data_IF_273710460786
#
_entry.id   IF_273710460786
#
_cell.length_a   1.000
_cell.length_b   1.000
_cell.length_c   1.000
_cell.angle_alpha   90.00
_cell.angle_beta   90.00
_cell.angle_gamma   90.00
#
_symmetry.space_group_name_H-M   'P 1'
#
loop_
_entity.id
_entity.type
_entity.pdbx_description
1 polymer ?
#
# COMPACT_ATOMS: atom_id res chain seq x y z
N UNK A 1 3.41 -2.90 17.69
CA UNK A 1 3.20 -1.69 17.87
C UNK A 1 4.27 -1.22 17.69
N UNK A 2 4.16 0.31 17.04
CA UNK A 2 4.91 1.40 16.81
C UNK A 2 5.08 1.78 18.20
N UNK A 3 6.53 2.25 18.44
CA UNK A 3 7.33 3.13 20.13
C UNK A 3 6.98 4.58 19.19
N UNK A 4 6.74 4.89 18.53
CA UNK A 4 6.85 6.62 17.95
C UNK A 4 5.41 7.35 18.49
N UNK A 5 4.70 6.46 18.16
CA UNK A 5 2.91 7.39 18.54
C UNK A 5 2.29 6.41 19.95
N UNK A 6 1.62 7.45 20.70
CA UNK A 6 0.97 7.10 22.07
C UNK A 6 -0.05 5.47 21.67
N UNK A 7 0.00 5.04 22.44
CA UNK A 7 -1.19 3.46 22.06
C UNK A 7 -2.48 3.62 22.28
N UNK A 8 -2.58 4.72 22.90
CA UNK A 8 -4.43 5.51 22.80
C UNK A 8 -4.39 6.37 21.77
N UNK A 9 -3.30 6.94 21.50
CA UNK A 9 -3.92 7.54 19.92
C UNK A 9 -3.83 6.92 18.89
N UNK A 10 -3.47 5.85 18.85
CA UNK A 10 -3.43 4.78 17.61
C UNK A 10 -4.71 3.98 17.68
N UNK A 11 -4.72 3.61 19.09
CA UNK A 11 -6.19 2.92 19.65
C UNK A 11 -7.38 3.76 18.80
N UNK A 12 -7.57 5.38 19.41
CA UNK A 12 -8.01 6.07 19.21
C UNK A 12 -8.74 6.06 17.44
N UNK A 13 -7.47 6.69 16.93
CA UNK A 13 -7.54 6.53 15.54
C UNK A 13 -7.76 5.22 14.27
N UNK A 14 -7.63 3.76 15.19
CA UNK A 14 -8.14 2.61 14.34
C UNK A 14 -9.64 2.44 15.14
N UNK A 15 -10.19 3.06 16.15
CA UNK A 15 -11.47 2.57 16.42
C UNK A 15 -12.48 3.84 15.79
N UNK A 16 -12.07 5.22 14.90
CA UNK A 16 -12.61 6.25 14.35
C UNK A 16 -12.29 5.46 12.75
N UNK A 17 -11.61 5.15 12.57
CA UNK A 17 -11.85 4.40 10.78
C UNK A 17 -12.57 2.91 10.93
N UNK A 18 -12.70 2.49 12.46
CA UNK A 18 -13.71 1.76 12.27
C UNK A 18 -15.38 1.90 12.39
N UNK A 19 -15.36 3.08 13.06
CA UNK A 19 -17.04 3.07 13.31
C UNK A 19 -17.42 3.58 11.75
N UNK A 20 -17.34 3.40 10.71
CA UNK A 20 -18.15 3.71 9.27
C UNK A 20 -18.38 2.32 8.71
N UNK A 21 -19.85 1.87 8.95
CA UNK A 21 -19.82 0.42 8.95
C UNK A 21 -18.75 -0.46 8.43
N UNK A 22 -18.42 -1.46 9.37
CA UNK A 22 -17.59 -2.73 9.26
C UNK A 22 -18.51 -3.69 8.34
N UNK A 23 -18.28 -3.02 7.00
CA UNK A 23 -17.96 -4.16 5.79
C UNK A 23 -17.88 -5.43 6.52
N UNK A 24 -18.64 -6.48 6.61
CA UNK A 24 -18.39 -7.95 6.57
C UNK A 24 -17.60 -8.40 6.34
N UNK A 25 -16.77 -8.51 5.32
CA UNK A 25 -15.91 -8.79 4.33
C UNK A 25 -14.50 -8.19 5.07
N UNK A 26 -13.99 -7.11 5.23
CA UNK A 26 -13.39 -6.49 6.10
C UNK A 26 -13.12 -7.28 7.38
N UNK A 27 -13.87 -7.46 7.83
CA UNK A 27 -14.00 -7.97 9.46
C UNK A 27 -13.32 -9.49 9.32
N UNK A 28 -13.61 -10.33 8.30
CA UNK A 28 -13.32 -11.79 7.69
C UNK A 28 -11.45 -12.22 7.72
N UNK A 29 -11.47 -10.70 6.51
CA UNK A 29 -10.41 -10.52 5.97
C UNK A 29 -9.34 -10.25 6.98
N UNK A 30 -9.24 -9.15 7.81
CA UNK A 30 -8.75 -8.97 9.47
C UNK A 30 -8.55 -9.86 10.44
N UNK A 31 -10.00 -10.62 10.81
CA UNK A 31 -9.77 -12.00 11.59
C UNK A 31 -9.07 -12.87 10.88
N UNK A 32 -9.06 -13.13 9.58
CA UNK A 32 -7.65 -13.90 8.49
C UNK A 32 -6.52 -13.57 8.78
N UNK A 33 -6.14 -12.28 8.92
CA UNK A 33 -4.88 -11.74 9.08
C UNK A 33 -4.27 -11.58 10.54
N UNK A 34 -5.15 -12.19 11.61
CA UNK A 34 -5.39 -11.92 12.94
C UNK A 34 -4.76 -13.71 13.46
N UNK A 35 -5.46 -14.45 13.01
CA UNK A 35 -5.50 -16.16 13.06
C UNK A 35 -3.74 -16.56 12.18
N UNK A 36 -3.52 -16.14 11.60
CA UNK A 36 -2.69 -16.31 10.12
C UNK A 36 -1.28 -15.72 10.49
N UNK A 37 -1.55 -14.17 11.17
CA UNK A 37 -0.02 -13.27 11.92
C UNK A 37 0.22 -12.61 10.53
N UNK A 38 -0.77 -12.79 9.30
CA UNK A 38 -0.56 -12.08 7.78
C UNK A 38 -0.72 -10.65 7.77
N UNK A 39 0.58 -10.12 7.67
CA UNK A 39 0.59 -8.38 8.18
C UNK A 39 -0.57 -7.51 6.86
N UNK A 40 -1.16 -6.82 7.37
CA UNK A 40 -2.36 -6.11 6.56
C UNK A 40 -1.90 -5.14 7.11
N UNK A 41 -2.31 -4.21 6.14
CA UNK A 41 -2.61 -2.30 6.20
C UNK A 41 -3.14 -1.90 7.20
N UNK A 42 -4.16 -2.39 7.76
CA UNK A 42 -5.27 -2.21 8.51
C UNK A 42 -6.24 -1.22 8.09
N UNK A 43 -7.24 -0.71 8.74
CA UNK A 43 -8.44 0.24 8.38
C UNK A 43 -7.93 1.62 8.23
N UNK A 44 -7.21 2.38 9.16
CA UNK A 44 -6.59 3.39 9.33
C UNK A 44 -5.82 3.59 7.73
N UNK A 45 -4.86 2.73 7.66
CA UNK A 45 -3.97 3.10 6.23
C UNK A 45 -4.81 3.01 5.41
N UNK A 46 -6.31 1.93 4.78
CA UNK A 46 -6.94 1.63 3.93
C UNK A 46 -7.68 2.33 3.35
N UNK A 47 -8.41 3.39 4.80
CA UNK A 47 -9.08 4.54 4.62
C UNK A 47 -8.42 6.01 3.83
N UNK A 48 -7.35 5.78 4.19
CA UNK A 48 -6.15 6.68 4.24
C UNK A 48 -5.50 6.86 2.98
N UNK A 49 -5.75 5.59 2.12
CA UNK A 49 -5.14 5.67 0.73
C UNK A 49 -6.34 5.49 -0.34
N UNK A 50 -8.23 5.23 0.38
CA UNK A 50 -9.36 5.53 -0.47
C UNK A 50 -9.12 6.75 -0.23
N UNK A 51 -8.93 7.67 0.73
CA UNK A 51 -9.11 9.09 0.17
C UNK A 51 -8.38 9.69 -0.30
N UNK A 52 -6.83 9.21 -0.51
CA UNK A 52 -5.94 9.28 -1.20
C UNK A 52 -5.90 9.71 -2.55
N UNK A 53 -6.97 8.30 -2.87
CA UNK A 53 -7.25 7.85 -4.32
C UNK A 53 -8.08 8.50 -4.81
N UNK A 54 -9.40 9.01 -4.00
CA UNK A 54 -10.67 9.58 -4.10
C UNK A 54 -9.99 11.18 -4.57
N UNK A 55 -9.44 12.00 -3.61
CA UNK A 55 -8.63 13.15 -3.92
C UNK A 55 -8.71 13.28 -5.51
N UNK A 56 -7.80 12.41 -6.11
CA UNK A 56 -6.96 12.77 -7.85
C UNK A 56 -8.03 12.03 -8.29
N UNK A 57 -9.24 11.67 -8.26
CA UNK A 57 -9.73 11.48 -8.99
C UNK A 57 -9.43 9.93 -9.91
N UNK A 58 -8.65 8.90 -9.00
CA UNK A 58 -7.74 8.07 -9.73
C UNK A 58 -8.79 6.94 -10.15
N UNK A 59 -8.23 6.54 -11.33
CA UNK A 59 -8.93 5.51 -11.90
C UNK A 59 -7.86 4.39 -12.42
N UNK A 60 -6.51 4.36 -12.37
CA UNK A 60 -5.92 3.46 -12.54
C UNK A 60 -5.06 2.83 -11.51
N UNK A 61 -4.78 2.19 -10.84
CA UNK A 61 -3.61 1.80 -9.79
C UNK A 61 -3.11 0.31 -9.59
N UNK A 62 -2.06 1.01 -9.73
CA UNK A 62 -0.64 0.04 -9.59
C UNK A 62 -0.30 -0.40 -8.02
N UNK A 63 -0.32 -2.52 -8.02
CA UNK A 63 -0.40 -2.25 -6.56
C UNK A 63 0.61 -3.54 -6.61
N UNK A 64 1.89 -3.08 -5.80
CA UNK A 64 3.17 -4.17 -5.90
C UNK A 64 3.44 -4.90 -4.33
N UNK A 65 2.91 -6.18 -4.29
CA UNK A 65 2.89 -6.75 -3.20
C UNK A 65 1.14 -6.58 -2.54
N UNK A 66 0.30 -7.38 -2.88
CA UNK A 66 -1.32 -7.29 -2.60
C UNK A 66 -1.64 -7.84 -1.03
N UNK A 67 -0.76 -9.16 -1.30
CA UNK A 67 -1.45 -10.32 -0.46
C UNK A 67 -2.96 -11.08 -0.98
N UNK A 68 -3.56 -10.91 0.08
CA UNK A 68 -4.98 -11.37 -0.34
C UNK A 68 -5.65 -10.30 -0.39
N UNK A 69 -5.52 -9.05 -0.92
CA UNK A 69 -6.34 -8.28 -1.46
C UNK A 69 -6.75 -6.93 -0.37
N UNK A 70 -6.21 -7.05 0.76
CA UNK A 70 -6.61 -6.55 2.10
C UNK A 70 -7.07 -4.34 1.64
N UNK A 71 -5.66 -4.17 0.83
CA UNK A 71 -5.48 -3.10 0.42
C UNK A 71 -5.81 -2.70 -1.35
N UNK A 72 -6.04 -3.81 -2.06
CA UNK A 72 -6.99 -3.73 -3.46
C UNK A 72 -8.24 -3.76 -3.19
N UNK A 73 -9.30 -3.36 -2.12
CA UNK A 73 -10.39 -3.60 -1.28
C UNK A 73 -10.95 -1.93 -1.53
N UNK A 74 -9.96 -0.84 -0.61
CA UNK A 74 -9.63 0.07 -0.52
C UNK A 74 -9.34 1.07 -1.70
N UNK A 75 -8.71 0.70 -2.68
CA UNK A 75 -8.11 1.29 -4.08
C UNK A 75 -9.04 0.65 -4.96
N UNK A 76 -10.21 -0.54 -5.52
CA UNK A 76 -10.96 -1.07 -5.75
C UNK A 76 -12.59 0.06 -5.79
N UNK A 77 -12.83 0.58 -4.67
CA UNK A 77 -13.79 1.03 -4.04
C UNK A 77 -13.26 2.43 -4.70
N UNK A 78 -12.66 3.34 -4.27
CA UNK A 78 -12.21 4.21 -4.77
C UNK A 78 -11.94 4.42 -5.99
N UNK A 79 -11.73 3.91 -7.16
CA UNK A 79 -11.51 3.64 -8.44
C UNK A 79 -12.99 3.90 -9.53
N UNK A 80 -13.96 3.59 -8.46
CA UNK A 80 -15.08 2.99 -8.96
C UNK A 80 -15.20 2.25 -10.19
N UNK A 81 -16.66 2.05 -10.86
CA UNK A 81 -17.01 1.71 -11.85
C UNK A 81 -16.38 1.98 -12.88
N UNK A 82 -15.65 1.05 -13.56
CA UNK A 82 -14.66 1.41 -14.85
C UNK A 82 -13.31 1.65 -14.69
N UNK A 83 -12.84 1.27 -13.61
CA UNK A 83 -11.40 1.59 -13.07
C UNK A 83 -10.74 0.48 -13.27
N UNK A 84 -9.72 0.37 -12.53
CA UNK A 84 -8.83 -0.60 -12.74
C UNK A 84 -7.67 -0.37 -11.73
N UNK A 85 -7.59 -1.80 -10.44
CA UNK A 85 -6.42 -1.92 -10.13
C UNK A 85 -5.56 -3.20 -9.89
N UNK A 86 -4.26 -3.00 -10.82
CA UNK A 86 -3.59 -4.18 -11.10
C UNK A 86 -2.68 -4.65 -9.89
N UNK A 87 -3.18 -5.63 -9.39
CA UNK A 87 -2.53 -6.56 -8.23
C UNK A 87 -1.50 -7.58 -8.85
N UNK A 88 -0.20 -7.48 -7.73
CA UNK A 88 0.94 -8.12 -7.94
C UNK A 88 1.16 -9.19 -6.72
N UNK A 89 1.51 -10.63 -6.78
CA UNK A 89 1.92 -10.95 -5.60
C UNK A 89 2.80 -11.90 -6.10
N UNK A 90 3.76 -12.62 -5.01
CA UNK A 90 4.26 -13.83 -5.24
C UNK A 90 3.02 -15.36 -5.29
N UNK A 91 2.43 -15.03 -4.30
CA UNK A 91 1.85 -16.69 -3.54
C UNK A 91 0.77 -16.73 -4.52
N UNK A 92 -0.11 -17.78 -5.15
CA UNK A 92 -0.87 -17.75 -5.88
C UNK A 92 -1.94 -17.87 -5.18
N UNK A 93 -2.22 -18.73 -3.95
CA UNK A 93 -3.06 -18.65 -2.57
C UNK A 93 -3.46 -17.12 -2.45
N UNK A 94 -2.55 -16.54 -2.27
CA UNK A 94 -3.05 -14.70 -2.30
C UNK A 94 -4.01 -14.55 -3.26
N UNK A 95 -4.11 -14.93 -4.26
CA UNK A 95 -4.51 -14.45 -5.48
C UNK A 95 -6.13 -15.22 -5.30
N UNK A 96 -6.15 -16.36 -4.68
CA UNK A 96 -7.42 -17.10 -4.56
C UNK A 96 -8.20 -16.05 -3.46
N UNK A 97 -7.51 -16.17 -2.64
CA UNK A 97 -8.06 -15.73 -1.63
C UNK A 97 -8.90 -14.13 -1.96
N UNK A 98 -8.25 -13.63 -2.86
CA UNK A 98 -8.29 -11.88 -3.25
C UNK A 98 -9.50 -12.32 -3.24
N UNK A 99 -9.50 -12.87 -4.80
CA UNK A 99 -10.74 -13.10 -5.62
C UNK A 99 -12.19 -13.42 -4.83
N UNK A 100 -11.75 -14.45 -3.93
CA UNK A 100 -12.87 -14.56 -2.86
C UNK A 100 -13.59 -13.49 -2.14
N UNK A 101 -12.52 -13.08 -1.62
CA UNK A 101 -13.33 -11.45 -0.54
C UNK A 101 -13.25 -10.40 -1.77
N UNK A 102 -12.96 -10.34 -2.64
CA UNK A 102 -13.05 -8.70 -3.37
C UNK A 102 -14.23 -9.30 -4.22
N UNK A 103 -14.78 -10.36 -4.56
CA UNK A 103 -15.85 -10.77 -5.25
C UNK A 103 -17.28 -10.51 -4.33
N UNK A 104 -17.31 -11.22 -2.84
CA UNK A 104 -17.96 -11.38 -2.32
C UNK A 104 -18.49 -9.30 -1.74
N UNK A 105 -17.12 -8.98 -1.73
CA UNK A 105 -17.37 -7.02 -1.86
C UNK A 105 -18.20 -6.39 -2.95
N UNK A 106 -18.28 -6.98 -4.20
CA UNK A 106 -18.93 -6.73 -5.28
C UNK A 106 -17.61 -5.66 -5.94
N UNK A 107 -16.73 -5.66 -6.01
CA UNK A 107 -15.65 -5.07 -6.50
C UNK A 107 -14.47 -5.49 -7.11
N UNK A 108 -14.56 -6.94 -7.47
CA UNK A 108 -13.66 -7.37 -8.22
C UNK A 108 -13.49 -7.74 -9.52
N UNK A 109 -14.63 -6.89 -10.30
CA UNK A 109 -14.50 -6.49 -12.21
C UNK A 109 -14.13 -5.23 -12.20
N UNK A 110 -13.26 -4.59 -11.19
CA UNK A 110 -12.02 -3.72 -11.51
C UNK A 110 -10.54 -4.58 -10.73
N UNK A 111 -10.94 -5.37 -10.15
CA UNK A 111 -9.16 -6.18 -9.75
C UNK A 111 -8.51 -6.95 -11.02
N UNK A 112 -7.46 -6.56 -11.09
CA UNK A 112 -6.36 -7.54 -12.47
C UNK A 112 -5.51 -8.19 -11.26
N UNK A 113 -5.49 -9.87 -11.00
CA UNK A 113 -4.90 -9.87 -10.01
C UNK A 113 -3.37 -10.96 -10.77
N UNK A 114 -2.13 -10.36 -11.17
CA UNK A 114 -1.19 -11.19 -11.57
C UNK A 114 -0.17 -12.16 -10.03
N UNK A 115 0.06 -13.11 -10.33
CA UNK A 115 0.55 -14.21 -9.75
C UNK A 115 2.46 -13.93 -9.86
N UNK A 116 3.21 -13.73 -9.16
CA UNK A 116 4.69 -13.19 -9.47
C UNK A 116 4.97 -12.55 -9.41
N UNK A 117 6.58 -12.05 -9.81
CA UNK A 117 7.18 -11.20 -9.23
C UNK A 117 6.60 -9.47 -9.33
N UNK A 118 6.62 -8.65 -8.32
CA UNK A 118 5.87 -7.16 -8.79
C UNK A 118 6.87 -6.54 -9.46
N UNK A 119 7.83 -6.37 -9.73
CA UNK A 119 8.31 -5.87 -10.97
C UNK A 119 8.47 -6.39 -11.97
N UNK A 120 8.35 -7.93 -12.35
CA UNK A 120 8.24 -8.37 -13.43
C UNK A 120 6.13 -8.24 -14.11
N UNK A 121 5.62 -8.25 -12.85
CA UNK A 121 4.11 -7.62 -13.02
C UNK A 121 4.29 -6.51 -13.66
N UNK A 122 4.54 -5.00 -13.48
CA UNK A 122 4.57 -4.27 -13.22
C UNK A 122 5.11 -3.41 -14.62
N UNK A 123 6.28 -4.48 -15.33
CA UNK A 123 7.10 -4.38 -16.48
C UNK A 123 6.04 -4.75 -17.74
N UNK A 124 4.99 -5.83 -17.56
CA UNK A 124 4.18 -6.22 -18.45
C UNK A 124 2.89 -5.12 -18.65
N UNK A 125 2.52 -4.15 -17.83
CA UNK A 125 1.94 -3.13 -18.30
C UNK A 125 1.63 -2.26 -19.24
N UNK A 126 1.41 -1.35 -19.77
CA UNK A 126 1.38 -0.26 -20.24
C UNK A 126 1.10 0.77 -19.79
N UNK A 127 1.39 1.91 -20.64
CA UNK A 127 0.97 3.32 -20.10
C UNK A 127 1.39 3.94 -18.76
N UNK A 128 0.76 5.12 -18.13
CA UNK A 128 0.94 5.24 -16.47
C UNK A 128 -0.37 4.89 -15.63
N UNK A 129 0.09 5.60 -14.58
CA UNK A 129 -0.73 5.19 -13.50
C UNK A 129 -1.12 6.35 -12.69
N UNK A 130 -2.28 6.41 -12.02
CA UNK A 130 -3.05 7.29 -11.70
C UNK A 130 -1.84 7.25 -10.11
N UNK A 131 -1.91 5.69 -9.29
CA UNK A 131 -1.58 5.46 -8.24
C UNK A 131 -0.64 4.60 -8.41
N UNK A 132 0.66 4.40 -7.71
CA UNK A 132 1.48 3.09 -7.67
C UNK A 132 2.04 3.04 -6.32
N UNK A 133 1.04 1.98 -6.00
CA UNK A 133 1.36 1.35 -4.44
C UNK A 133 2.22 0.07 -4.13
N UNK A 134 3.25 0.38 -2.72
CA UNK A 134 4.20 -0.41 -2.72
C UNK A 134 4.07 -1.05 -1.64
N UNK A 135 3.81 -2.36 -1.24
CA UNK A 135 4.08 -2.73 0.02
C UNK A 135 5.06 -3.99 -0.06
N UNK A 136 5.53 -4.21 -0.71
CA UNK A 136 6.62 -5.25 -1.37
C UNK A 136 7.76 -5.35 0.18
N UNK A 137 8.57 -6.77 0.15
CA UNK A 137 9.73 -6.77 0.96
C UNK A 137 10.59 -5.70 0.71
N UNK A 138 10.71 -4.84 1.90
CA UNK A 138 11.66 -3.43 2.21
C UNK A 138 13.18 -3.30 1.32
N UNK A 139 13.63 -4.53 1.18
CA UNK A 139 14.69 -4.56 0.02
C UNK A 139 14.57 -4.27 -1.26
N UNK A 140 13.56 -4.71 -1.84
CA UNK A 140 13.19 -4.11 -2.88
C UNK A 140 12.29 -2.56 -3.24
N UNK A 141 12.42 -1.94 -2.02
CA UNK A 141 11.30 -0.18 -2.19
C UNK A 141 12.13 0.48 -3.19
N UNK A 142 13.56 0.55 -3.18
CA UNK A 142 14.43 1.24 -4.13
C UNK A 142 14.41 0.95 -5.49
N UNK A 143 14.19 0.11 -5.77
CA UNK A 143 14.10 -0.90 -7.09
C UNK A 143 12.57 -0.60 -7.68
N UNK A 144 11.77 -0.79 -6.95
CA UNK A 144 9.84 -0.33 -6.78
C UNK A 144 9.70 1.30 -7.04
N UNK A 145 10.42 1.65 -6.35
CA UNK A 145 10.23 3.59 -6.83
C UNK A 145 11.07 3.33 -8.25
N UNK A 146 12.53 3.28 -8.79
CA UNK A 146 13.08 3.33 -9.93
C UNK A 146 12.10 3.24 -11.04
N UNK A 147 11.19 2.04 -11.33
CA UNK A 147 10.78 1.54 -11.99
C UNK A 147 9.08 2.45 -12.18
N UNK A 148 9.00 2.71 -11.07
CA UNK A 148 7.31 3.60 -10.88
C UNK A 148 7.53 4.98 -11.20
N UNK A 149 8.44 5.57 -10.57
CA UNK A 149 8.61 6.92 -10.58
C UNK A 149 8.11 7.95 -11.47
N UNK A 150 8.74 7.01 -13.17
CA UNK A 150 8.67 7.35 -14.73
C UNK A 150 7.03 6.86 -15.52
N UNK A 151 6.73 6.26 -14.89
CA UNK A 151 5.27 5.69 -15.12
C UNK A 151 3.85 6.15 -14.09
N UNK A 152 4.35 6.98 -13.25
CA UNK A 152 3.38 7.68 -12.52
C UNK A 152 2.91 8.96 -13.07
N UNK A 153 1.69 9.09 -13.76
CA UNK A 153 1.16 10.44 -14.30
C UNK A 153 1.43 11.78 -13.78
N UNK A 154 1.73 12.99 -14.19
CA UNK A 154 1.59 14.11 -13.77
C UNK A 154 0.36 14.25 -12.73
N UNK A 155 0.19 14.58 -11.64
CA UNK A 155 -0.33 15.02 -10.77
C UNK A 155 -1.51 13.43 -9.90
N UNK A 156 -0.44 12.30 -10.52
CA UNK A 156 -0.31 11.25 -9.88
C UNK A 156 0.36 11.10 -8.17
N UNK A 157 0.26 9.87 -7.85
CA UNK A 157 0.74 9.72 -6.61
C UNK A 157 1.44 8.46 -6.59
N UNK A 158 2.46 8.80 -5.78
CA UNK A 158 3.27 7.23 -5.54
C UNK A 158 2.95 7.19 -3.85
N UNK A 159 2.60 6.06 -3.23
CA UNK A 159 1.93 5.51 -2.10
C UNK A 159 2.90 4.74 -1.16
N UNK A 160 3.91 4.63 -0.45
CA UNK A 160 4.61 3.28 -0.30
C UNK A 160 4.09 2.93 1.72
N UNK A 161 3.77 1.57 1.88
CA UNK A 161 3.42 1.49 3.21
C UNK A 161 5.20 0.77 4.62
N UNK A 162 4.85 0.89 5.50
CA UNK A 162 5.91 0.82 6.29
C UNK A 162 7.31 1.59 6.33
N UNK A 163 7.14 3.00 5.85
CA UNK A 163 8.31 3.79 5.66
C UNK A 163 9.14 4.22 6.94
N UNK A 164 8.19 4.30 8.00
CA UNK A 164 9.05 4.83 9.87
C UNK A 164 9.51 3.33 10.04
N UNK A 165 8.62 2.03 9.74
CA UNK A 165 9.43 1.29 10.52
C UNK A 165 9.78 1.14 11.68
N UNK A 166 8.20 1.58 12.57
CA UNK A 166 8.41 1.38 13.99
C UNK A 166 9.70 2.32 14.53
N UNK A 167 10.19 3.28 13.88
CA UNK A 167 11.28 4.30 14.17
C UNK A 167 12.64 3.61 13.85
N UNK A 168 12.69 2.96 13.86
CA UNK A 168 14.36 2.51 13.65
C UNK A 168 14.80 3.04 12.43
N UNK A 169 14.00 3.81 11.01
CA UNK A 169 14.91 4.71 10.05
C UNK A 169 15.36 5.88 10.91
N UNK A 170 15.05 6.64 12.23
CA UNK A 170 15.09 7.05 12.49
C UNK A 170 16.45 7.36 13.23
N UNK A 171 16.78 5.80 13.68
CA UNK A 171 17.78 5.42 14.60
C UNK A 171 19.49 4.67 13.73
N UNK A 172 18.61 4.15 12.65
CA UNK A 172 19.35 3.25 11.88
C UNK A 172 19.86 1.84 12.16
N UNK A 173 19.27 1.14 12.99
CA UNK A 173 19.14 -0.07 14.04
C UNK A 173 17.90 -0.85 13.16
N UNK A 174 18.12 -2.22 13.04
CA UNK A 174 17.33 -3.11 12.45
C UNK A 174 16.47 -3.36 13.38
N UNK A 175 15.66 -4.27 12.75
CA UNK A 175 14.68 -5.15 13.24
C UNK A 175 15.28 -6.32 14.09
N UNK A 176 14.61 -7.05 15.13
CA UNK A 176 15.85 -8.27 15.77
C UNK A 176 15.39 -9.52 14.64
N UNK A 177 14.28 -9.31 13.80
CA UNK A 177 14.03 -10.52 13.00
C UNK A 177 14.25 -10.01 11.83
N UNK A 178 14.97 -9.05 10.94
CA UNK A 178 14.77 -8.90 9.52
C UNK A 178 15.92 -7.70 9.48
N UNK A 179 17.07 -8.06 9.79
CA UNK A 179 18.12 -7.89 9.44
C UNK A 179 18.57 -7.21 8.24
N UNK A 180 18.83 -5.90 8.08
CA UNK A 180 19.03 -5.77 6.81
C UNK A 180 18.44 -4.66 5.76
N UNK A 181 16.95 -4.70 6.42
CA UNK A 181 15.91 -4.02 6.25
C UNK A 181 15.79 -2.52 6.14
N UNK A 182 16.33 -1.74 7.67
CA UNK A 182 16.00 -0.79 7.61
C UNK A 182 16.73 0.29 6.82
N UNK A 183 17.73 -0.03 6.25
CA UNK A 183 18.85 0.94 5.33
C UNK A 183 18.26 0.68 3.83
N UNK A 184 17.64 0.28 3.15
CA UNK A 184 16.86 0.06 1.86
C UNK A 184 15.39 0.87 2.69
N UNK A 185 14.87 1.13 3.41
CA UNK A 185 13.72 2.14 3.63
C UNK A 185 14.31 3.60 3.79
N UNK A 186 15.49 4.16 4.33
CA UNK A 186 15.85 5.06 4.27
C UNK A 186 16.35 5.43 3.29
N UNK A 187 17.04 4.94 2.14
CA UNK A 187 17.57 4.85 0.78
C UNK A 187 16.40 5.28 0.19
N UNK A 188 14.87 4.43 0.49
CA UNK A 188 13.86 4.98 -0.66
C UNK A 188 12.94 6.11 -0.38
N UNK A 189 13.10 6.34 0.99
CA UNK A 189 12.83 7.88 1.50
C UNK A 189 13.30 9.00 1.04
N UNK A 190 14.84 8.88 1.48
CA UNK A 190 15.59 9.60 0.73
C UNK A 190 15.85 9.91 -1.05
N UNK A 191 15.68 8.92 -1.78
CA UNK A 191 15.77 9.04 -2.76
C UNK A 191 13.80 9.81 -3.08
N UNK A 192 12.59 9.40 -2.57
CA UNK A 192 11.98 10.06 -2.98
C UNK A 192 11.53 11.51 -2.44
N UNK A 193 12.44 11.82 -1.83
CA UNK A 193 12.19 13.35 -1.25
C UNK A 193 13.32 14.00 -1.64
N UNK A 194 14.14 13.77 -2.49
CA UNK A 194 15.60 14.22 -3.59
C UNK A 194 14.64 14.02 -4.81
N UNK A 195 13.57 13.64 -5.48
CA UNK A 195 13.30 13.81 -6.43
C UNK A 195 12.49 15.02 -7.08
N UNK A 196 13.22 16.24 -7.53
CA UNK A 196 12.16 17.22 -7.64
C UNK A 196 10.79 17.42 -8.67
N UNK A 197 10.60 16.33 -8.98
CA UNK A 197 9.90 16.11 -10.06
C UNK A 197 8.29 15.81 -9.03
N UNK A 198 8.80 15.38 -7.76
CA UNK A 198 7.93 15.18 -6.61
C UNK A 198 7.55 15.89 -5.75
N UNK A 199 6.66 16.16 -4.93
CA UNK A 199 5.84 16.57 -3.80
C UNK A 199 5.73 15.76 -2.44
N UNK A 200 6.37 15.36 -2.09
CA UNK A 200 6.50 14.07 -1.29
C UNK A 200 6.27 14.38 0.53
N UNK A 201 5.62 13.59 0.98
CA UNK A 201 5.58 13.75 2.73
C UNK A 201 5.75 12.08 3.17
N UNK A 202 5.83 11.90 4.43
CA UNK A 202 5.31 10.57 5.54
C UNK A 202 4.41 11.11 6.31
N UNK A 203 3.20 10.10 5.94
CA UNK A 203 2.07 10.56 7.03
C UNK A 203 1.80 9.69 7.53
N UNK A 204 2.21 9.90 9.07
CA UNK A 204 2.52 9.43 10.12
C UNK A 204 1.16 8.01 10.69
N UNK A 205 0.35 7.67 9.85
CA UNK A 205 -0.31 6.37 10.15
C UNK A 205 0.25 4.77 10.26
N UNK A 206 -0.08 4.33 11.50
CA UNK A 206 0.48 3.29 11.52
C UNK A 206 2.15 3.07 11.18
N UNK A 207 2.48 2.33 10.94
CA UNK A 207 4.31 1.95 10.34
C UNK A 207 4.82 3.18 9.30
N UNK A 208 3.67 4.40 9.03
CA UNK A 208 4.41 5.38 8.24
C UNK A 208 3.57 5.29 6.53
N UNK A 209 3.27 5.95 6.10
CA UNK A 209 2.93 5.61 4.28
C UNK A 209 3.98 6.61 4.06
N UNK A 210 4.27 6.63 2.91
CA UNK A 210 5.09 7.91 1.74
C UNK A 210 4.05 8.23 0.99
N UNK A 211 3.77 9.55 1.14
CA UNK A 211 2.59 9.81 0.21
C UNK A 211 3.62 11.13 -0.69
N UNK A 212 3.59 10.73 -2.10
CA UNK A 212 4.64 11.74 -3.01
C UNK A 212 3.74 11.82 -4.66
N UNK A 213 3.29 13.42 -4.45
CA UNK A 213 2.68 13.70 -5.85
C UNK A 213 3.34 14.09 -6.81
N UNK A 214 3.22 13.27 -8.09
CA UNK A 214 4.08 13.82 -9.02
C UNK A 214 3.60 15.28 -10.19
N UNK A 215 4.44 16.03 -9.96
CA UNK A 215 4.27 17.17 -10.33
C UNK A 215 4.96 18.07 -11.87
N UNK A 216 5.75 17.56 -12.31
CA UNK A 216 6.53 17.34 -13.35
C UNK A 216 6.63 16.02 -14.11
#
# INVERSE_FOLDING_TARGET
MSRWMDDAVEAYLTDLAGTEHSDPVLVEMEARAEVNGFPIIGRATGRYVELAARTIGARRVMELGSGYGYSAYWFARAVGPGGEVVCTDGDPQNAELAEGYLRTAGVWDRVRYRVGDALTGFAAEDGEFDIVYCDVDKPGYSDCWRAARDRIRVGGLWLCDNVIWSGHVATGTDRDRLPGWTAPIVEHNRMVAEDDRYVGSIVPIRDGVMAALRVT
#
